data_IF_019371733619
#
_entry.id   IF_019371733619
#
_cell.length_a   1.000
_cell.length_b   1.000
_cell.length_c   1.000
_cell.angle_alpha   90.00
_cell.angle_beta   90.00
_cell.angle_gamma   90.00
#
_symmetry.space_group_name_H-M   'P 1'
#
loop_
_entity.id
_entity.type
_entity.pdbx_description
1 polymer ?
2 polymer ?
3 water ?
#
# COMPACT_ATOMS: atom_id res chain seq x y z
N UNK A 1 -13.09 -11.52 -6.74
CA UNK A 1 -12.84 -10.78 -7.99
C UNK A 1 -11.36 -10.70 -8.36
N UNK A 2 -11.08 -10.31 -9.60
CA UNK A 2 -9.75 -9.89 -10.03
C UNK A 2 -9.75 -8.36 -10.23
N UNK A 3 -8.94 -7.67 -9.44
CA UNK A 3 -8.91 -6.21 -9.42
C UNK A 3 -7.62 -5.69 -10.06
N UNK A 4 -7.77 -4.98 -11.17
CA UNK A 4 -6.62 -4.37 -11.83
C UNK A 4 -6.26 -3.08 -11.10
N UNK A 5 -5.05 -2.60 -11.30
CA UNK A 5 -4.58 -1.51 -10.48
C UNK A 5 -4.47 -0.15 -11.19
N UNK A 6 -5.21 0.02 -12.29
CA UNK A 6 -5.19 1.32 -12.99
C UNK A 6 -5.80 2.46 -12.15
N UNK A 7 -6.76 2.09 -11.29
CA UNK A 7 -7.37 2.97 -10.31
C UNK A 7 -7.01 2.48 -8.90
N UNK A 8 -7.28 3.31 -7.90
CA UNK A 8 -7.09 2.89 -6.49
C UNK A 8 -8.04 1.75 -6.17
N UNK A 9 -7.53 0.66 -5.56
CA UNK A 9 -8.40 -0.50 -5.26
C UNK A 9 -9.30 -0.29 -4.04
N UNK A 10 -10.33 0.53 -4.24
CA UNK A 10 -11.31 0.84 -3.18
C UNK A 10 -12.47 -0.16 -3.25
N UNK A 11 -12.80 -0.74 -2.10
CA UNK A 11 -13.86 -1.73 -1.99
C UNK A 11 -14.83 -1.34 -0.87
N UNK A 12 -16.03 -1.90 -0.96
CA UNK A 12 -17.07 -1.74 0.06
C UNK A 12 -16.84 -2.75 1.18
N UNK A 13 -16.98 -2.26 2.41
CA UNK A 13 -16.87 -3.10 3.58
C UNK A 13 -18.07 -2.88 4.49
N UNK A 14 -18.38 -3.89 5.30
CA UNK A 14 -19.38 -3.76 6.35
C UNK A 14 -18.69 -3.98 7.69
N UNK A 15 -18.78 -2.98 8.55
CA UNK A 15 -18.10 -3.00 9.84
C UNK A 15 -18.94 -2.28 10.90
N UNK A 16 -19.12 -2.94 12.04
CA UNK A 16 -19.84 -2.39 13.18
C UNK A 16 -21.24 -1.91 12.83
N UNK A 17 -21.89 -2.60 11.91
CA UNK A 17 -23.23 -2.24 11.44
C UNK A 17 -23.27 -1.10 10.42
N UNK A 18 -22.11 -0.67 9.92
CA UNK A 18 -22.06 0.43 8.96
C UNK A 18 -21.48 -0.05 7.63
N UNK A 19 -21.89 0.61 6.54
CA UNK A 19 -21.25 0.41 5.23
C UNK A 19 -20.18 1.48 5.05
N UNK A 20 -18.99 1.08 4.63
CA UNK A 20 -17.92 2.02 4.45
C UNK A 20 -17.15 1.60 3.20
N UNK A 21 -16.23 2.44 2.79
CA UNK A 21 -15.28 2.11 1.71
C UNK A 21 -13.89 2.15 2.26
N UNK A 22 -13.02 1.31 1.71
CA UNK A 22 -11.64 1.27 2.15
C UNK A 22 -10.75 0.81 1.01
N UNK A 23 -9.47 1.14 1.16
CA UNK A 23 -8.44 0.90 0.16
C UNK A 23 -7.71 -0.42 0.51
N UNK A 24 -7.66 -1.34 -0.47
CA UNK A 24 -6.90 -2.59 -0.31
C UNK A 24 -5.43 -2.24 -0.46
N UNK A 25 -4.69 -2.25 0.66
CA UNK A 25 -3.35 -1.67 0.71
C UNK A 25 -2.28 -2.69 1.11
N UNK A 26 -1.61 -3.24 0.11
CA UNK A 26 -0.63 -4.29 0.37
C UNK A 26 0.63 -3.72 1.07
N UNK A 27 0.79 -2.40 1.05
CA UNK A 27 1.89 -1.72 1.76
C UNK A 27 1.64 -1.52 3.24
N UNK A 28 0.44 -1.81 3.70
CA UNK A 28 0.06 -1.60 5.09
C UNK A 28 -0.01 -2.93 5.83
N UNK A 29 0.65 -3.02 6.97
CA UNK A 29 0.63 -4.26 7.77
C UNK A 29 -0.75 -4.43 8.41
N UNK A 30 -1.34 -3.30 8.82
CA UNK A 30 -2.56 -3.30 9.64
C UNK A 30 -3.71 -2.60 8.96
N UNK A 31 -4.92 -2.86 9.48
CA UNK A 31 -6.14 -2.26 8.97
C UNK A 31 -6.51 -1.08 9.87
N UNK A 32 -6.71 0.08 9.27
CA UNK A 32 -7.02 1.28 10.06
C UNK A 32 -8.26 1.92 9.48
N UNK A 33 -9.27 2.15 10.32
CA UNK A 33 -10.53 2.71 9.88
C UNK A 33 -10.94 3.84 10.79
N UNK A 34 -11.55 4.88 10.24
CA UNK A 34 -12.06 5.96 11.10
C UNK A 34 -13.59 5.97 11.17
N UNK A 35 -14.11 6.64 12.19
CA UNK A 35 -15.57 6.82 12.33
C UNK A 35 -16.35 5.51 12.41
N UNK A 36 -15.82 4.56 13.17
CA UNK A 36 -16.53 3.33 13.49
C UNK A 36 -16.64 3.22 14.99
N UNK A 37 -17.77 2.74 15.47
CA UNK A 37 -17.97 2.57 16.89
C UNK A 37 -18.12 1.07 17.06
N UNK A 38 -17.04 0.44 17.50
CA UNK A 38 -17.06 -0.99 17.67
C UNK A 38 -17.33 -1.33 19.12
N UNK A 39 -18.10 -2.42 19.36
CA UNK A 39 -18.40 -2.87 20.72
C UNK A 39 -17.27 -3.74 21.31
N UNK A 40 -17.29 -4.01 22.60
CA UNK A 40 -16.22 -4.93 23.09
C UNK A 40 -14.87 -4.29 23.40
N UNK A 41 -13.88 -5.12 23.76
CA UNK A 41 -12.68 -4.55 24.39
C UNK A 41 -11.68 -4.00 23.40
N UNK A 42 -10.91 -3.01 23.84
CA UNK A 42 -9.82 -2.48 23.01
C UNK A 42 -8.63 -2.09 23.90
N UNK A 43 -7.49 -1.86 23.27
CA UNK A 43 -6.30 -1.35 23.95
C UNK A 43 -5.67 -0.30 23.05
N UNK A 44 -5.04 0.74 23.64
CA UNK A 44 -4.36 1.71 22.75
C UNK A 44 -3.15 1.08 22.05
N UNK A 45 -2.87 1.57 20.85
CA UNK A 45 -1.72 1.11 20.09
C UNK A 45 -1.12 2.35 19.44
N UNK A 46 0.21 2.46 19.47
CA UNK A 46 0.92 3.49 18.72
C UNK A 46 1.31 2.97 17.34
N UNK A 47 0.93 3.71 16.31
CA UNK A 47 1.30 3.35 14.95
C UNK A 47 2.02 4.51 14.25
N UNK A 48 2.36 4.30 12.97
CA UNK A 48 3.15 5.28 12.21
C UNK A 48 4.51 5.35 12.87
N UNK A 49 4.96 6.55 13.14
CA UNK A 49 6.32 6.76 13.64
C UNK A 49 7.10 7.83 12.90
N UNK A 50 6.63 8.23 11.73
CA UNK A 50 7.15 9.44 11.09
C UNK A 50 6.55 10.65 11.80
N UNK A 51 7.40 11.59 12.28
CA UNK A 51 7.01 12.89 12.91
C UNK A 51 6.45 12.78 14.34
N UNK A 52 6.42 11.56 14.84
CA UNK A 52 5.78 11.19 16.10
C UNK A 52 5.02 9.91 15.82
N UNK A 53 4.19 9.53 16.78
CA UNK A 53 3.30 8.38 16.62
C UNK A 53 1.85 8.83 16.67
N UNK A 54 0.97 8.04 16.05
CA UNK A 54 -0.48 8.23 16.15
C UNK A 54 -1.00 7.14 17.09
N UNK A 55 -1.87 7.51 18.04
CA UNK A 55 -2.48 6.54 18.95
C UNK A 55 -3.86 6.13 18.41
N UNK A 56 -4.09 4.83 18.33
CA UNK A 56 -5.37 4.31 17.84
C UNK A 56 -5.88 3.29 18.85
N UNK A 57 -7.14 2.90 18.70
CA UNK A 57 -7.69 1.83 19.51
C UNK A 57 -7.61 0.51 18.74
N UNK A 58 -6.96 -0.48 19.35
CA UNK A 58 -6.86 -1.83 18.76
C UNK A 58 -7.99 -2.73 19.26
N UNK A 59 -8.81 -3.19 18.31
CA UNK A 59 -9.87 -4.15 18.60
C UNK A 59 -9.47 -5.46 17.95
N UNK A 60 -9.38 -6.51 18.76
CA UNK A 60 -9.05 -7.81 18.20
C UNK A 60 -10.25 -8.61 17.76
N UNK A 61 -10.01 -9.47 16.77
CA UNK A 61 -10.98 -10.44 16.30
C UNK A 61 -12.33 -9.80 15.99
N UNK A 62 -12.30 -8.77 15.15
CA UNK A 62 -13.49 -8.03 14.77
C UNK A 62 -14.11 -8.68 13.54
N UNK A 63 -15.42 -9.00 13.60
CA UNK A 63 -16.06 -9.47 12.36
C UNK A 63 -16.19 -8.32 11.37
N UNK A 64 -15.82 -8.57 10.13
CA UNK A 64 -15.87 -7.55 9.10
C UNK A 64 -16.15 -8.23 7.78
N UNK A 65 -16.93 -7.60 6.93
CA UNK A 65 -17.20 -8.14 5.60
C UNK A 65 -16.51 -7.25 4.59
N UNK A 66 -15.72 -7.87 3.71
CA UNK A 66 -14.89 -7.09 2.79
C UNK A 66 -15.21 -7.61 1.41
N UNK A 67 -15.83 -6.73 0.62
CA UNK A 67 -16.22 -7.08 -0.72
C UNK A 67 -16.92 -8.45 -0.72
N UNK A 68 -17.86 -8.64 0.21
CA UNK A 68 -18.69 -9.85 0.24
C UNK A 68 -18.15 -11.03 1.06
N UNK A 69 -16.90 -10.91 1.51
CA UNK A 69 -16.24 -11.98 2.25
C UNK A 69 -16.30 -11.69 3.74
N UNK A 70 -17.02 -12.53 4.50
CA UNK A 70 -17.16 -12.36 5.96
C UNK A 70 -15.96 -12.99 6.64
N UNK A 71 -15.14 -12.13 7.26
CA UNK A 71 -13.93 -12.59 7.94
C UNK A 71 -13.81 -11.99 9.35
N UNK A 72 -12.70 -12.33 10.01
CA UNK A 72 -12.37 -11.85 11.34
C UNK A 72 -10.92 -11.36 11.35
N UNK A 73 -10.68 -10.20 11.96
CA UNK A 73 -9.30 -9.77 12.16
C UNK A 73 -9.21 -8.53 13.03
N UNK A 74 -7.99 -8.16 13.36
CA UNK A 74 -7.74 -6.95 14.15
C UNK A 74 -8.08 -5.72 13.32
N UNK A 75 -8.79 -4.77 13.95
CA UNK A 75 -9.07 -3.47 13.30
C UNK A 75 -8.60 -2.39 14.24
N UNK A 76 -7.79 -1.48 13.71
CA UNK A 76 -7.36 -0.31 14.47
C UNK A 76 -8.33 0.81 14.11
N UNK A 77 -8.83 1.51 15.12
CA UNK A 77 -9.77 2.59 14.89
C UNK A 77 -9.18 3.91 15.33
N UNK A 78 -9.11 4.84 14.39
CA UNK A 78 -8.70 6.20 14.70
C UNK A 78 -8.63 6.97 13.40
N UNK A 79 -8.23 8.25 13.50
CA UNK A 79 -8.34 9.12 12.33
C UNK A 79 -7.31 8.67 11.31
N UNK A 80 -7.73 8.55 10.06
CA UNK A 80 -6.80 8.11 9.05
C UNK A 80 -7.16 8.86 7.78
N UNK A 81 -6.14 9.34 7.05
CA UNK A 81 -6.48 10.07 5.84
C UNK A 81 -7.37 9.27 4.89
N UNK A 82 -7.21 7.94 4.88
CA UNK A 82 -8.05 7.08 4.03
C UNK A 82 -8.26 5.75 4.77
N UNK A 83 -9.49 5.18 4.75
CA UNK A 83 -9.73 3.86 5.40
C UNK A 83 -8.89 2.84 4.67
N UNK A 84 -8.14 2.02 5.40
CA UNK A 84 -7.18 1.10 4.80
C UNK A 84 -7.42 -0.32 5.27
N UNK A 85 -7.56 -1.25 4.32
CA UNK A 85 -7.53 -2.70 4.61
C UNK A 85 -6.08 -3.15 4.40
N UNK A 86 -5.43 -3.55 5.49
CA UNK A 86 -4.02 -3.97 5.42
C UNK A 86 -3.86 -5.46 5.19
N UNK A 87 -2.60 -5.91 5.10
CA UNK A 87 -2.34 -7.33 4.85
C UNK A 87 -3.05 -8.24 5.85
N UNK A 88 -3.15 -7.81 7.11
CA UNK A 88 -3.76 -8.67 8.12
C UNK A 88 -5.16 -9.15 7.72
N UNK A 89 -5.95 -8.31 7.07
CA UNK A 89 -7.29 -8.73 6.59
C UNK A 89 -7.29 -9.26 5.15
N UNK A 90 -6.34 -8.82 4.33
CA UNK A 90 -6.23 -9.38 3.00
C UNK A 90 -5.90 -10.88 3.06
N UNK A 91 -5.08 -11.29 4.03
CA UNK A 91 -4.83 -12.74 4.17
C UNK A 91 -6.12 -13.50 4.50
N UNK A 92 -6.96 -12.90 5.34
CA UNK A 92 -8.20 -13.54 5.77
C UNK A 92 -9.14 -13.81 4.61
N UNK A 93 -9.26 -12.85 3.70
CA UNK A 93 -10.12 -12.99 2.54
C UNK A 93 -9.47 -13.82 1.38
N UNK A 94 -8.21 -14.21 1.56
CA UNK A 94 -7.47 -15.03 0.58
C UNK A 94 -7.01 -14.21 -0.63
N UNK A 95 -6.71 -12.95 -0.38
CA UNK A 95 -6.31 -12.02 -1.41
C UNK A 95 -4.82 -12.19 -1.69
N UNK A 96 -4.50 -12.40 -2.97
CA UNK A 96 -3.10 -12.52 -3.42
C UNK A 96 -2.78 -11.50 -4.52
N UNK A 97 -1.49 -11.21 -4.68
CA UNK A 97 -0.99 -10.44 -5.82
C UNK A 97 -0.60 -11.44 -6.90
N UNK A 98 -1.01 -11.17 -8.13
CA UNK A 98 -0.75 -12.13 -9.23
C UNK A 98 -0.27 -11.43 -10.49
N UNK A 99 0.84 -11.93 -11.05
CA UNK A 99 1.33 -11.46 -12.35
C UNK A 99 2.18 -12.52 -13.08
CA UNK B 1 3.98 -15.55 -9.44
C UNK B 1 2.65 -15.21 -8.77
N UNK B 2 2.24 -16.04 -7.83
CA UNK B 2 1.15 -15.68 -6.92
C UNK B 2 1.75 -15.44 -5.53
N UNK B 3 1.54 -14.23 -5.01
CA UNK B 3 2.17 -13.78 -3.78
C UNK B 3 1.12 -13.60 -2.70
N UNK B 4 1.22 -14.43 -1.65
CA UNK B 4 0.32 -14.32 -0.52
C UNK B 4 0.81 -13.19 0.39
N UNK B 5 -0.06 -12.71 1.27
CA UNK B 5 0.24 -11.46 1.95
C UNK B 5 0.51 -11.63 3.46
N UNK B 6 0.90 -12.85 3.86
CA UNK B 6 1.25 -13.11 5.27
C UNK B 6 2.49 -12.33 5.70
N UNK B 7 3.39 -12.12 4.74
CA UNK B 7 4.59 -11.30 4.89
C UNK B 7 4.49 -10.09 3.96
N UNK B 8 5.35 -9.11 4.18
CA UNK B 8 5.44 -7.94 3.27
C UNK B 8 5.85 -8.38 1.88
N UNK B 9 5.11 -7.93 0.83
CA UNK B 9 5.44 -8.36 -0.54
C UNK B 9 6.64 -7.64 -1.14
N UNK B 10 7.82 -8.07 -0.70
CA UNK B 10 9.11 -7.49 -1.14
C UNK B 10 9.65 -8.34 -2.30
N UNK B 11 10.01 -7.66 -3.39
CA UNK B 11 10.53 -8.32 -4.56
C UNK B 11 11.85 -7.67 -5.00
N UNK B 12 12.60 -8.43 -5.79
CA UNK B 12 13.85 -7.97 -6.41
C UNK B 12 13.53 -7.17 -7.69
N UNK B 13 14.22 -6.07 -7.84
CA UNK B 13 14.10 -5.24 -9.04
C UNK B 13 15.49 -4.92 -9.57
N UNK B 14 15.55 -4.62 -10.87
CA UNK B 14 16.78 -4.13 -11.48
C UNK B 14 16.48 -2.75 -12.04
N UNK B 15 17.22 -1.75 -11.58
CA UNK B 15 16.99 -0.37 -11.95
C UNK B 15 18.34 0.36 -12.05
N UNK B 16 18.53 1.09 -13.14
CA UNK B 16 19.75 1.89 -13.34
C UNK B 16 21.04 1.11 -13.21
N UNK B 17 21.01 -0.16 -13.63
CA UNK B 17 22.17 -1.05 -13.53
C UNK B 17 22.40 -1.63 -12.14
N UNK B 18 21.46 -1.43 -11.23
CA UNK B 18 21.62 -1.91 -9.84
C UNK B 18 20.53 -2.93 -9.50
N UNK B 19 20.84 -3.83 -8.56
CA UNK B 19 19.85 -4.76 -7.99
C UNK B 19 19.36 -4.18 -6.67
N UNK B 20 18.04 -4.13 -6.51
CA UNK B 20 17.48 -3.54 -5.31
C UNK B 20 16.29 -4.39 -4.89
N UNK B 21 15.76 -4.10 -3.71
CA UNK B 21 14.50 -4.69 -3.26
C UNK B 21 13.48 -3.60 -3.08
N UNK B 22 12.22 -3.93 -3.34
CA UNK B 22 11.14 -2.96 -3.17
C UNK B 22 9.85 -3.65 -2.79
N UNK B 23 8.96 -2.88 -2.19
CA UNK B 23 7.69 -3.36 -1.66
C UNK B 23 6.58 -3.14 -2.70
N UNK B 24 5.86 -4.20 -3.07
CA UNK B 24 4.71 -4.08 -3.99
C UNK B 24 3.57 -3.47 -3.19
N UNK B 25 3.24 -2.22 -3.48
CA UNK B 25 2.38 -1.41 -2.60
C UNK B 25 1.15 -0.89 -3.33
N UNK B 26 0.05 -1.62 -3.20
CA UNK B 26 -1.18 -1.23 -3.90
C UNK B 26 -1.80 0.07 -3.35
N UNK B 27 -1.34 0.50 -2.17
CA UNK B 27 -1.77 1.77 -1.56
C UNK B 27 -1.04 2.98 -2.10
N UNK B 28 -0.02 2.77 -2.92
CA UNK B 28 0.78 3.87 -3.43
C UNK B 28 0.49 4.09 -4.90
N UNK B 29 0.19 5.33 -5.26
CA UNK B 29 -0.07 5.67 -6.66
C UNK B 29 1.21 5.56 -7.47
N UNK B 30 2.33 5.95 -6.86
CA UNK B 30 3.59 6.12 -7.60
C UNK B 30 4.69 5.23 -7.01
N UNK B 31 5.74 5.05 -7.80
CA UNK B 31 6.91 4.26 -7.42
C UNK B 31 7.99 5.23 -6.93
N UNK B 32 8.48 4.98 -5.72
CA UNK B 32 9.51 5.84 -5.11
C UNK B 32 10.68 4.97 -4.69
N UNK B 33 11.86 5.31 -5.19
CA UNK B 33 13.05 4.53 -4.89
C UNK B 33 14.17 5.46 -4.41
N UNK B 34 14.98 5.00 -3.48
CA UNK B 34 16.13 5.82 -3.06
C UNK B 34 17.47 5.22 -3.52
N UNK B 35 18.52 6.05 -3.56
CA UNK B 35 19.87 5.55 -3.86
C UNK B 35 20.02 4.93 -5.25
N UNK B 36 19.35 5.53 -6.23
CA UNK B 36 19.52 5.12 -7.62
C UNK B 36 19.98 6.34 -8.39
N UNK B 37 20.94 6.11 -9.29
CA UNK B 37 21.43 7.17 -10.12
C UNK B 37 20.89 6.82 -11.50
N UNK B 38 19.91 7.59 -11.94
CA UNK B 38 19.31 7.36 -13.25
C UNK B 38 19.83 8.37 -14.27
N UNK B 39 20.04 7.93 -15.52
CA UNK B 39 20.50 8.85 -16.56
C UNK B 39 19.33 9.60 -17.21
N UNK B 40 19.61 10.62 -18.01
CA UNK B 40 18.45 11.24 -18.71
C UNK B 40 17.68 12.27 -17.88
N UNK B 41 16.59 12.79 -18.44
CA UNK B 41 15.99 14.02 -17.90
C UNK B 41 15.12 13.75 -16.71
N UNK B 42 15.00 14.75 -15.83
CA UNK B 42 14.09 14.66 -14.69
C UNK B 42 13.49 16.04 -14.39
N UNK B 43 12.42 16.04 -13.60
CA UNK B 43 11.83 17.29 -13.10
C UNK B 43 11.48 17.09 -11.64
N UNK B 44 11.59 18.15 -10.80
CA UNK B 44 11.17 17.97 -9.41
C UNK B 44 9.67 17.73 -9.30
N UNK B 45 9.29 16.95 -8.30
CA UNK B 45 7.88 16.66 -8.02
C UNK B 45 7.71 16.71 -6.51
N UNK B 46 6.61 17.32 -6.05
CA UNK B 46 6.23 17.30 -4.65
C UNK B 46 5.27 16.17 -4.36
N UNK B 47 5.62 15.32 -3.39
CA UNK B 47 4.77 14.20 -2.99
C UNK B 47 4.48 14.23 -1.50
N UNK B 48 3.78 13.21 -1.02
CA UNK B 48 3.30 13.20 0.38
C UNK B 48 2.34 14.35 0.51
N UNK B 49 2.51 15.13 1.58
CA UNK B 49 1.57 16.21 1.89
C UNK B 49 1.14 16.24 3.35
N UNK B 50 1.37 15.16 4.08
CA UNK B 50 1.22 15.21 5.54
C UNK B 50 2.50 15.84 6.10
N UNK B 51 2.35 16.89 6.96
CA UNK B 51 3.45 17.60 7.68
C UNK B 51 4.29 18.56 6.82
N UNK B 52 3.94 18.58 5.54
CA UNK B 52 4.69 19.30 4.51
C UNK B 52 4.71 18.38 3.30
N UNK B 53 5.55 18.70 2.34
CA UNK B 53 5.71 17.86 1.16
C UNK B 53 7.15 17.42 1.10
N UNK B 54 7.40 16.35 0.35
CA UNK B 54 8.75 15.85 0.09
C UNK B 54 8.98 16.07 -1.39
N UNK B 55 10.15 16.61 -1.73
CA UNK B 55 10.52 16.86 -3.12
C UNK B 55 11.36 15.69 -3.61
N UNK B 56 10.97 15.15 -4.77
CA UNK B 56 11.71 14.05 -5.38
C UNK B 56 11.97 14.43 -6.83
N UNK B 57 12.84 13.63 -7.47
CA UNK B 57 13.09 13.78 -8.90
C UNK B 57 12.24 12.79 -9.68
N UNK B 58 11.44 13.32 -10.62
CA UNK B 58 10.58 12.49 -11.46
C UNK B 58 11.28 12.16 -12.77
N UNK B 59 11.49 10.88 -13.01
CA UNK B 59 12.07 10.39 -14.26
C UNK B 59 10.97 9.64 -14.99
N UNK B 60 10.68 10.06 -16.21
CA UNK B 60 9.65 9.36 -16.98
C UNK B 60 10.22 8.25 -17.84
N UNK B 61 9.37 7.25 -18.08
CA UNK B 61 9.63 6.18 -19.03
C UNK B 61 10.97 5.49 -18.74
N UNK B 62 11.13 5.09 -17.48
CA UNK B 62 12.34 4.44 -17.01
C UNK B 62 12.22 2.93 -17.21
N UNK B 63 13.18 2.33 -17.90
CA UNK B 63 13.16 0.87 -17.95
C UNK B 63 13.52 0.28 -16.59
N UNK B 64 12.72 -0.68 -16.18
CA UNK B 64 12.90 -1.31 -14.88
C UNK B 64 12.45 -2.76 -14.99
N UNK B 65 13.17 -3.65 -14.31
CA UNK B 65 12.79 -5.06 -14.27
C UNK B 65 12.30 -5.37 -12.86
N UNK B 66 11.10 -5.96 -12.78
CA UNK B 66 10.47 -6.16 -11.48
C UNK B 66 10.10 -7.62 -11.44
N UNK B 67 10.78 -8.36 -10.57
CA UNK B 67 10.53 -9.77 -10.44
C UNK B 67 10.57 -10.44 -11.81
N UNK B 68 11.57 -10.08 -12.60
CA UNK B 68 11.80 -10.70 -13.92
C UNK B 68 11.01 -10.16 -15.10
N UNK B 69 10.14 -9.19 -14.84
CA UNK B 69 9.32 -8.57 -15.88
C UNK B 69 9.94 -7.24 -16.27
N UNK B 70 10.38 -7.13 -17.52
CA UNK B 70 10.99 -5.89 -18.02
C UNK B 70 9.88 -4.96 -18.49
N UNK B 71 9.74 -3.83 -17.80
CA UNK B 71 8.72 -2.84 -18.12
C UNK B 71 9.30 -1.41 -18.15
N UNK B 72 8.41 -0.45 -18.38
CA UNK B 72 8.75 0.96 -18.47
C UNK B 72 7.73 1.74 -17.65
N UNK B 73 8.21 2.70 -16.86
CA UNK B 73 7.29 3.58 -16.18
C UNK B 73 8.00 4.69 -15.44
N UNK B 74 7.22 5.61 -14.90
CA UNK B 74 7.75 6.74 -14.14
C UNK B 74 8.32 6.24 -12.81
N UNK B 75 9.52 6.72 -12.46
CA UNK B 75 10.14 6.38 -11.17
C UNK B 75 10.48 7.70 -10.52
N UNK B 76 10.04 7.85 -9.27
CA UNK B 76 10.39 9.01 -8.46
C UNK B 76 11.61 8.61 -7.63
N UNK B 77 12.62 9.47 -7.60
CA UNK B 77 13.84 9.14 -6.90
C UNK B 77 14.04 10.15 -5.78
N UNK B 78 14.08 9.61 -4.57
CA UNK B 78 14.40 10.42 -3.40
C UNK B 78 14.29 9.57 -2.15
N UNK B 79 14.40 10.25 -0.99
CA UNK B 79 14.53 9.58 0.29
C UNK B 79 13.19 8.92 0.57
N UNK B 80 13.22 7.65 0.93
CA UNK B 80 11.98 6.97 1.22
C UNK B 80 12.27 5.93 2.29
N UNK B 81 11.39 5.86 3.31
CA UNK B 81 11.62 4.89 4.36
C UNK B 81 11.77 3.48 3.80
N UNK B 82 11.03 3.15 2.74
CA UNK B 82 11.13 1.83 2.11
C UNK B 82 10.96 2.03 0.59
N UNK B 83 11.73 1.30 -0.24
CA UNK B 83 11.58 1.39 -1.71
C UNK B 83 10.21 0.84 -2.05
N UNK B 84 9.43 1.58 -2.85
CA UNK B 84 8.03 1.22 -3.09
C UNK B 84 7.76 1.11 -4.58
N UNK B 85 7.19 -0.03 -4.99
CA UNK B 85 6.63 -0.18 -6.34
C UNK B 85 5.14 0.15 -6.23
N UNK B 86 4.73 1.23 -6.87
CA UNK B 86 3.34 1.69 -6.78
C UNK B 86 2.48 1.15 -7.90
N UNK B 87 1.20 1.52 -7.88
CA UNK B 87 0.29 1.02 -8.92
C UNK B 87 0.78 1.32 -10.33
N UNK B 88 1.45 2.46 -10.54
CA UNK B 88 1.88 2.83 -11.89
C UNK B 88 2.72 1.74 -12.54
N UNK B 89 3.57 1.06 -11.76
CA UNK B 89 4.38 -0.04 -12.31
C UNK B 89 3.73 -1.44 -12.16
N UNK B 90 2.89 -1.60 -11.16
CA UNK B 90 2.14 -2.85 -11.05
C UNK B 90 1.23 -3.07 -12.27
N UNK B 91 0.62 -1.99 -12.78
CA UNK B 91 -0.17 -2.16 -14.01
C UNK B 91 0.69 -2.64 -15.18
N UNK B 92 1.92 -2.12 -15.26
CA UNK B 92 2.82 -2.48 -16.35
C UNK B 92 3.17 -3.95 -16.36
N UNK B 93 3.42 -4.52 -15.18
CA UNK B 93 3.75 -5.93 -15.07
C UNK B 93 2.50 -6.86 -15.09
N UNK B 94 1.31 -6.26 -15.16
CA UNK B 94 0.05 -7.00 -15.19
C UNK B 94 -0.35 -7.60 -13.87
N UNK B 95 0.04 -6.93 -12.79
CA UNK B 95 -0.22 -7.39 -11.43
C UNK B 95 -1.64 -7.03 -11.00
N UNK B 96 -2.39 -8.03 -10.53
CA UNK B 96 -3.75 -7.84 -10.05
C UNK B 96 -3.91 -8.35 -8.62
N UNK B 97 -4.93 -7.86 -7.94
CA UNK B 97 -5.34 -8.40 -6.65
C UNK B 97 -6.45 -9.42 -6.90
N UNK B 98 -6.33 -10.58 -6.28
CA UNK B 98 -7.28 -11.69 -6.55
C UNK B 98 -7.77 -12.35 -5.28
N UNK B 99 -9.09 -12.50 -5.17
CA UNK B 99 -9.69 -13.24 -4.08
C UNK B 99 -11.09 -13.77 -4.41
N UNK C 1 4.97 -1.41 8.88
CA UNK C 1 4.36 -0.06 8.74
C UNK C 1 3.09 -0.05 7.90
N UNK C 2 2.74 1.13 7.39
CA UNK C 2 1.44 1.32 6.79
C UNK C 2 1.48 2.45 5.77
N UNK C 3 1.28 2.10 4.49
CA UNK C 3 1.72 2.97 3.39
C UNK C 3 0.71 3.13 2.26
N UNK C 4 -0.22 4.11 2.36
CA UNK C 4 -0.88 4.61 1.17
C UNK C 4 -0.17 5.86 0.66
N UNK C 5 -0.76 6.49 -0.37
CA UNK C 5 -0.22 7.75 -0.87
C UNK C 5 -1.15 8.45 -1.87
N UNK C 6 -0.87 9.73 -2.10
CA UNK C 6 -1.48 10.51 -3.16
C UNK C 6 -0.38 11.40 -3.72
N UNK C 7 -0.26 11.46 -5.06
CA UNK C 7 0.96 11.99 -5.67
C UNK C 7 1.33 13.37 -5.16
#
# INVERSE_FOLDING_TARGET
PQITLWQRPIVTIKIGGQLKEALLNTGADDTVLEEVNLPGRWKPKLIGGIGGFVKVRQYDQVPIEICGHKVIGTVLVGPTPTNVIGRNLMTQIGCTLNF
PQITLWQRPIVTIKIGGQLKEALLNTGADDTVLEEVNLPGRWKPKLIGGIGGFVKVRQYDQVPIEICGHKVIGTVLVGPTPTNVIGRNLMTQIGCTLNF
LNFPISP
#
